data_IF_057629841120
#
_entry.id   IF_057629841120
#
_cell.length_a   1.000
_cell.length_b   1.000
_cell.length_c   1.000
_cell.angle_alpha   90.00
_cell.angle_beta   90.00
_cell.angle_gamma   90.00
#
_symmetry.space_group_name_H-M   'P 1'
#
loop_
_entity.id
_entity.type
_entity.pdbx_description
1 polymer ?
#
# COMPACT_ATOMS: atom_id res chain seq x y z
N UNK A 1 6.22 38.91 -16.16
CA UNK A 1 7.11 38.96 -14.49
C UNK A 1 6.24 38.09 -13.85
N UNK A 2 7.10 36.92 -13.92
CA UNK A 2 6.59 35.75 -12.79
C UNK A 2 6.73 36.43 -11.18
N UNK A 3 6.38 37.82 -10.83
CA UNK A 3 6.98 38.50 -9.55
C UNK A 3 5.44 38.78 -8.84
N UNK A 4 4.57 38.24 -9.11
CA UNK A 4 3.24 38.60 -8.20
C UNK A 4 2.34 37.24 -7.55
N UNK A 5 2.32 36.22 -7.20
CA UNK A 5 1.63 36.26 -6.29
C UNK A 5 2.63 35.70 -5.39
N UNK A 6 3.60 36.02 -4.27
CA UNK A 6 3.97 35.17 -3.12
C UNK A 6 2.68 35.99 -2.20
N UNK A 7 2.15 34.97 -1.88
CA UNK A 7 1.31 35.75 -0.67
C UNK A 7 1.85 35.75 0.47
N UNK A 8 2.32 36.80 1.12
CA UNK A 8 3.26 37.27 2.08
C UNK A 8 2.46 36.19 3.68
N UNK A 9 3.50 35.15 4.10
CA UNK A 9 3.00 34.65 5.05
C UNK A 9 3.35 35.56 6.38
N UNK A 10 2.19 35.33 7.46
CA UNK A 10 1.75 36.02 8.20
C UNK A 10 3.72 36.09 9.05
N UNK A 11 3.92 37.14 9.49
CA UNK A 11 4.79 36.75 10.60
C UNK A 11 4.85 35.97 11.59
N UNK A 12 4.13 35.40 12.44
CA UNK A 12 3.57 34.71 12.85
C UNK A 12 4.22 33.28 12.52
N UNK A 13 3.99 33.00 11.46
CA UNK A 13 4.61 31.94 10.73
C UNK A 13 6.06 31.03 10.62
N UNK A 14 6.50 32.32 10.94
CA UNK A 14 7.91 32.78 10.80
C UNK A 14 8.79 32.79 12.08
N UNK A 15 8.28 32.82 12.66
CA UNK A 15 8.23 33.18 14.35
C UNK A 15 9.49 31.70 15.28
N UNK A 16 9.30 30.55 14.58
CA UNK A 16 9.99 29.24 15.02
C UNK A 16 10.52 28.79 13.47
N UNK A 17 11.58 28.36 13.73
CA UNK A 17 11.95 27.06 12.83
C UNK A 17 10.89 25.77 12.38
N UNK A 18 10.58 25.79 10.67
CA UNK A 18 9.64 24.72 10.66
C UNK A 18 9.90 22.95 11.27
N UNK A 19 11.59 22.46 11.31
CA UNK A 19 11.68 21.65 11.63
C UNK A 19 11.73 21.57 12.96
N UNK A 20 12.04 22.67 14.04
CA UNK A 20 11.61 22.64 15.34
C UNK A 20 10.35 22.47 15.61
N UNK A 21 9.01 23.39 14.51
CA UNK A 21 8.11 23.16 14.99
C UNK A 21 7.38 22.03 14.67
N UNK A 22 7.67 21.12 13.67
CA UNK A 22 7.60 19.64 14.00
C UNK A 22 7.72 18.90 14.56
N UNK A 23 9.22 18.57 15.40
CA UNK A 23 9.22 18.45 16.27
C UNK A 23 8.86 18.69 17.45
N UNK A 24 8.51 19.75 17.70
CA UNK A 24 7.52 19.81 19.20
C UNK A 24 6.14 19.50 19.19
N UNK A 25 5.62 19.65 17.99
CA UNK A 25 4.30 19.10 17.42
C UNK A 25 4.33 17.71 17.60
N UNK A 26 5.49 16.84 17.39
CA UNK A 26 5.34 15.77 17.44
C UNK A 26 5.07 14.95 18.70
N UNK A 27 6.12 15.54 19.50
CA UNK A 27 6.30 15.15 20.73
C UNK A 27 5.28 15.81 21.60
N UNK A 28 4.19 17.25 21.69
CA UNK A 28 3.18 17.26 21.90
C UNK A 28 2.13 15.95 21.52
N UNK A 29 1.84 15.74 20.24
CA UNK A 29 0.89 14.96 19.74
C UNK A 29 1.02 13.20 20.10
N UNK A 30 2.67 13.32 20.67
CA UNK A 30 2.79 11.81 20.90
C UNK A 30 2.04 12.08 22.75
N UNK A 31 2.49 12.79 23.34
CA UNK A 31 2.20 13.01 24.49
C UNK A 31 0.36 12.73 24.95
N UNK A 32 -0.04 14.21 24.40
CA UNK A 32 -1.69 14.20 24.56
C UNK A 32 -2.01 12.64 23.90
N UNK A 33 -1.78 11.80 22.82
CA UNK A 33 -2.29 10.53 22.47
C UNK A 33 -1.92 9.43 23.63
N UNK A 34 -0.96 9.71 24.41
CA UNK A 34 -0.73 8.88 25.39
C UNK A 34 -1.73 9.26 26.28
N UNK A 35 -2.08 10.41 26.79
CA UNK A 35 -2.80 10.80 28.04
C UNK A 35 -3.84 10.42 27.69
N UNK A 36 -4.76 10.78 26.44
CA UNK A 36 -5.83 10.27 25.54
C UNK A 36 -6.17 8.74 26.08
N UNK A 37 -5.22 8.15 25.44
CA UNK A 37 -5.38 6.78 25.93
C UNK A 37 -5.96 6.26 27.33
N UNK A 38 -4.71 6.75 28.47
CA UNK A 38 -5.11 6.45 30.08
C UNK A 38 -6.46 6.85 30.26
N UNK A 39 -6.86 7.44 29.62
CA UNK A 39 -8.39 8.67 30.50
C UNK A 39 -9.25 8.14 29.32
N UNK A 40 -9.37 6.35 28.09
CA UNK A 40 -10.06 6.01 26.98
C UNK A 40 -11.11 7.06 26.46
N UNK A 41 -10.21 8.03 25.53
CA UNK A 41 -10.55 9.31 25.64
C UNK A 41 -9.85 9.55 23.70
N UNK A 42 -9.43 8.47 22.98
CA UNK A 42 -9.21 8.22 22.08
C UNK A 42 -10.17 7.90 21.28
N UNK A 43 -10.07 8.88 20.02
CA UNK A 43 -11.24 8.32 19.12
C UNK A 43 -10.25 8.58 17.48
N UNK A 44 -10.73 7.97 16.62
CA UNK A 44 -10.29 7.70 15.28
C UNK A 44 -10.59 8.57 14.27
N UNK A 45 -11.93 9.80 15.38
CA UNK A 45 -11.92 11.18 14.06
C UNK A 45 -10.15 12.02 14.28
N UNK A 46 -9.92 12.13 15.74
CA UNK A 46 -8.48 13.00 16.03
C UNK A 46 -7.64 12.09 15.09
N UNK A 47 -7.01 10.90 14.66
CA UNK A 47 -6.39 10.48 14.05
C UNK A 47 -6.36 10.53 12.62
N UNK A 48 -7.70 11.24 12.22
CA UNK A 48 -8.20 11.39 10.49
C UNK A 48 -7.69 12.73 10.61
N UNK A 49 -7.98 13.50 11.09
CA UNK A 49 -8.05 14.84 11.43
C UNK A 49 -5.99 15.07 11.27
N UNK A 50 -5.21 14.72 11.76
CA UNK A 50 -3.97 14.56 11.94
C UNK A 50 -2.78 13.65 10.85
N UNK A 51 -3.90 12.81 9.85
CA UNK A 51 -3.60 12.31 8.86
C UNK A 51 -2.77 12.98 7.69
N UNK A 52 -3.35 13.79 6.94
CA UNK A 52 -2.59 15.20 5.76
C UNK A 52 -1.25 15.37 6.42
N UNK A 53 -1.27 15.81 7.87
CA UNK A 53 -0.05 16.20 8.16
C UNK A 53 0.96 15.12 8.78
N UNK A 54 0.80 13.85 8.79
CA UNK A 54 1.68 12.80 8.97
C UNK A 54 2.08 12.72 7.64
N UNK A 55 1.15 12.73 6.41
CA UNK A 55 2.03 12.50 5.30
C UNK A 55 2.87 13.67 4.42
N UNK A 56 2.66 14.89 4.48
CA UNK A 56 2.76 15.82 4.49
C UNK A 56 4.65 15.78 4.97
N UNK A 57 4.65 15.63 6.45
CA UNK A 57 5.85 15.01 6.90
C UNK A 57 6.84 13.77 6.53
N UNK A 58 6.20 12.57 6.03
CA UNK A 58 7.15 11.60 6.20
C UNK A 58 7.88 11.82 4.63
N UNK A 59 7.09 12.71 3.70
CA UNK A 59 7.33 12.84 2.24
C UNK A 59 8.58 14.00 2.28
N UNK A 60 8.69 15.27 3.35
CA UNK A 60 8.98 15.88 3.51
C UNK A 60 11.19 15.62 3.75
N UNK A 61 11.70 16.00 2.80
CA UNK A 61 13.14 15.76 2.29
C UNK A 61 13.91 15.66 3.51
N UNK A 62 13.71 16.46 5.06
CA UNK A 62 14.24 16.34 5.71
C UNK A 62 13.75 16.00 7.27
N UNK A 63 12.62 14.80 6.77
CA UNK A 63 12.05 13.86 7.48
C UNK A 63 13.08 13.15 8.56
N UNK A 64 13.16 12.67 9.28
CA UNK A 64 14.17 11.52 9.97
C UNK A 64 13.66 10.41 10.49
N UNK A 65 14.35 9.40 11.17
CA UNK A 65 13.90 8.34 11.76
C UNK A 65 12.65 8.43 12.70
N UNK A 66 12.99 9.60 13.66
CA UNK A 66 12.53 9.90 14.79
C UNK A 66 11.18 10.24 14.70
N UNK A 67 11.02 11.25 13.95
CA UNK A 67 9.72 11.74 13.37
C UNK A 67 8.86 10.40 13.07
N UNK A 68 9.27 9.81 11.77
CA UNK A 68 8.70 8.67 11.40
C UNK A 68 8.40 7.78 12.32
N UNK A 69 9.49 7.46 13.42
CA UNK A 69 8.70 6.11 14.32
C UNK A 69 8.05 6.96 15.16
N UNK A 70 8.09 8.43 15.86
CA UNK A 70 7.06 8.76 16.22
C UNK A 70 5.86 9.19 15.75
N UNK A 71 5.18 9.18 14.67
CA UNK A 71 4.10 8.64 13.86
C UNK A 71 3.32 7.63 14.12
N UNK A 72 4.56 6.39 13.35
CA UNK A 72 3.87 5.11 14.12
C UNK A 72 3.23 4.90 15.12
N UNK A 73 3.92 5.58 16.32
CA UNK A 73 3.90 4.94 17.49
C UNK A 73 2.28 5.40 17.91
N UNK A 74 1.55 7.08 17.48
CA UNK A 74 1.13 7.44 17.51
C UNK A 74 0.04 6.28 16.43
N UNK A 75 0.01 6.13 15.46
CA UNK A 75 -0.99 5.19 15.11
C UNK A 75 -1.27 4.13 15.32
N UNK A 76 -0.12 3.15 16.48
CA UNK A 76 -0.15 2.33 17.13
C UNK A 76 -1.14 2.60 18.15
N UNK A 77 -1.17 3.68 18.92
CA UNK A 77 -2.21 4.04 19.61
C UNK A 77 -3.70 4.15 19.51
N UNK A 78 -3.67 4.46 18.32
CA UNK A 78 -5.23 4.36 18.15
C UNK A 78 -5.37 3.33 17.74
N UNK A 79 -4.68 2.27 16.80
CA UNK A 79 -5.29 1.08 16.52
C UNK A 79 -5.16 0.24 17.31
N UNK A 80 -4.92 0.45 18.77
CA UNK A 80 -4.80 -0.33 19.99
C UNK A 80 -6.18 0.07 20.61
N UNK A 81 -7.27 0.89 20.52
CA UNK A 81 -8.28 1.56 20.74
C UNK A 81 -9.47 0.91 20.12
N UNK A 82 -8.98 0.41 18.29
CA UNK A 82 -10.14 0.05 17.83
C UNK A 82 -10.81 -0.52 18.54
N UNK A 83 -12.11 -0.71 18.42
CA UNK A 83 -13.38 -1.83 18.32
C UNK A 83 -14.27 -1.87 18.21
N UNK A 84 -14.95 -3.34 17.44
CA UNK A 84 -16.18 -3.48 17.16
C UNK A 84 -17.86 -3.01 18.07
N UNK A 85 -17.52 -2.83 19.53
CA UNK A 85 -18.11 -2.02 20.54
C UNK A 85 -18.11 -1.02 20.44
N UNK A 86 -17.24 -0.54 19.98
CA UNK A 86 -16.77 1.28 20.47
C UNK A 86 -17.18 1.68 19.40
N UNK A 87 -18.42 3.09 19.25
CA UNK A 87 -19.06 3.78 18.33
C UNK A 87 -18.22 4.80 17.96
N UNK A 88 -17.10 5.01 18.82
CA UNK A 88 -16.44 6.97 18.51
C UNK A 88 -15.03 5.97 18.08
N UNK A 89 -14.67 4.01 17.96
CA UNK A 89 -14.12 3.50 17.42
C UNK A 89 -13.79 2.60 16.69
N UNK A 90 -14.94 2.51 15.99
CA UNK A 90 -15.34 1.05 14.74
C UNK A 90 -14.49 1.33 14.08
N UNK A 91 -14.05 0.27 13.64
CA UNK A 91 -13.02 -0.19 12.89
C UNK A 91 -13.12 0.40 11.03
N UNK A 92 -14.78 0.65 11.09
CA UNK A 92 -15.24 1.19 9.69
C UNK A 92 -14.73 2.66 9.42
N UNK A 93 -14.79 3.51 10.62
CA UNK A 93 -14.17 4.97 10.37
C UNK A 93 -13.13 5.17 10.60
N UNK A 94 -11.99 4.31 10.38
CA UNK A 94 -10.40 4.05 9.69
C UNK A 94 -10.19 4.97 8.59
N UNK A 95 -9.31 5.89 8.23
CA UNK A 95 -9.03 6.64 7.01
C UNK A 95 -8.45 5.45 6.69
N UNK A 96 -8.66 4.59 5.82
CA UNK A 96 -8.08 3.07 5.69
C UNK A 96 -7.10 3.31 4.34
N UNK A 97 -7.93 4.26 3.75
CA UNK A 97 -6.88 4.61 2.21
C UNK A 97 -5.59 5.53 2.59
N UNK A 98 -5.95 6.01 3.32
CA UNK A 98 -4.93 7.33 3.73
C UNK A 98 -3.98 6.70 4.44
N UNK A 99 -3.90 6.08 5.28
CA UNK A 99 -2.94 4.64 6.53
C UNK A 99 -2.46 4.32 5.79
N UNK A 100 -3.62 3.56 4.57
CA UNK A 100 -2.64 2.33 3.50
C UNK A 100 -1.41 3.22 2.98
N UNK A 101 -1.44 4.36 2.02
CA UNK A 101 -0.58 5.49 1.64
C UNK A 101 0.62 5.77 2.30
N UNK A 102 0.02 6.38 3.92
CA UNK A 102 1.02 7.24 4.83
C UNK A 102 2.75 5.39 5.34
N UNK A 103 1.69 4.56 5.35
CA UNK A 103 2.73 3.33 5.55
C UNK A 103 3.54 3.03 4.23
N UNK A 104 2.57 2.86 3.56
CA UNK A 104 3.66 2.54 1.84
C UNK A 104 4.50 3.58 1.72
N UNK A 105 4.51 5.16 1.93
CA UNK A 105 5.01 6.27 1.70
C UNK A 105 6.70 6.13 2.49
N UNK A 106 6.08 5.46 3.60
CA UNK A 106 7.16 5.44 5.24
C UNK A 106 7.74 4.02 4.33
N UNK A 107 7.00 3.01 4.34
CA UNK A 107 8.33 1.76 3.71
C UNK A 107 9.36 2.11 2.16
N UNK A 108 8.66 3.24 1.26
CA UNK A 108 9.38 4.08 0.02
C UNK A 108 10.43 4.74 0.01
N UNK A 109 10.70 5.31 1.30
CA UNK A 109 11.39 6.77 1.56
C UNK A 109 12.23 5.97 2.65
N UNK A 110 11.80 5.24 3.48
CA UNK A 110 12.82 5.15 4.72
C UNK A 110 14.24 4.33 4.22
N UNK A 111 15.08 4.47 4.69
CA UNK A 111 16.46 3.68 5.46
C UNK A 111 16.40 2.70 5.91
N UNK A 112 15.56 2.86 6.73
CA UNK A 112 15.97 2.10 8.28
C UNK A 112 15.37 1.17 7.83
N UNK A 113 15.54 -0.50 7.49
CA UNK A 113 15.26 -1.43 7.89
C UNK A 113 14.21 -1.10 9.24
N UNK A 114 14.18 -1.04 10.50
CA UNK A 114 13.37 -1.14 11.83
C UNK A 114 12.39 -0.53 11.24
N UNK A 115 12.09 0.98 10.61
CA UNK A 115 11.18 1.73 10.44
C UNK A 115 10.11 1.21 8.77
N UNK A 116 11.10 0.32 7.94
CA UNK A 116 10.21 -0.14 7.25
C UNK A 116 9.17 -1.48 7.57
N UNK A 117 9.92 -1.99 8.32
CA UNK A 117 8.99 -3.00 9.23
C UNK A 117 8.22 -2.67 10.41
N UNK A 118 8.52 -1.81 11.11
CA UNK A 118 7.47 -1.37 11.62
C UNK A 118 6.34 -0.85 10.76
N UNK A 119 6.60 0.08 9.60
CA UNK A 119 5.53 0.52 8.80
C UNK A 119 4.71 -0.77 7.87
N UNK A 120 5.72 -1.49 7.79
CA UNK A 120 4.95 -3.22 7.33
C UNK A 120 3.81 -3.34 8.05
N UNK A 121 4.56 -3.96 9.72
CA UNK A 121 3.39 -4.08 10.74
C UNK A 121 2.52 -3.47 10.94
N UNK A 122 2.31 -2.45 11.03
CA UNK A 122 1.37 -1.32 10.94
C UNK A 122 0.21 -1.46 9.57
N UNK A 123 0.82 -1.58 8.44
CA UNK A 123 0.06 -2.03 7.36
C UNK A 123 -0.74 -3.27 7.62
N UNK A 124 0.09 -4.43 7.99
CA UNK A 124 -0.87 -5.85 8.44
C UNK A 124 -2.24 -4.94 9.02
N UNK A 125 -1.74 -5.14 10.72
CA UNK A 125 -2.15 -4.51 11.46
C UNK A 125 -3.53 -4.08 11.14
N UNK A 126 -3.78 -2.34 10.37
CA UNK A 126 -4.92 -2.01 9.32
C UNK A 126 -5.54 -3.08 8.89
N UNK A 127 -4.77 -3.61 7.63
CA UNK A 127 -5.71 -5.33 6.95
C UNK A 127 -5.68 -6.03 7.95
N UNK A 128 -5.76 -6.14 9.08
CA UNK A 128 -6.54 -7.12 9.99
C UNK A 128 -7.47 -6.34 10.37
N UNK A 129 -8.05 -5.02 11.03
CA UNK A 129 -8.78 -4.57 11.25
C UNK A 129 -9.89 -4.10 10.36
N UNK A 130 -9.42 -4.05 9.28
CA UNK A 130 -10.64 -4.15 8.37
C UNK A 130 -12.13 -5.14 8.62
N UNK A 131 -12.81 -5.04 8.15
CA UNK A 131 -14.18 -5.16 8.26
C UNK A 131 -15.33 -4.82 7.54
N UNK A 132 -16.27 -6.05 7.11
CA UNK A 132 -17.38 -6.24 5.79
C UNK A 132 -17.65 -5.20 5.30
N UNK A 133 -17.12 -4.07 5.27
CA UNK A 133 -17.56 -2.87 4.59
C UNK A 133 -16.29 -2.49 3.84
N UNK A 134 -14.85 -3.19 3.35
CA UNK A 134 -13.98 -2.66 2.59
C UNK A 134 -14.68 -2.03 1.30
N UNK A 135 -13.33 -0.96 1.17
CA UNK A 135 -14.06 -0.59 -0.55
C UNK A 135 -12.92 -1.06 -1.28
N UNK A 136 -13.51 -1.18 -2.27
CA UNK A 136 -12.68 -1.66 -3.52
C UNK A 136 -11.19 -0.67 -3.68
N UNK A 137 -11.60 0.43 -3.79
CA UNK A 137 -10.55 1.50 -3.81
C UNK A 137 -9.42 1.51 -2.81
N UNK A 138 -9.78 0.83 -1.50
CA UNK A 138 -8.99 0.28 0.40
C UNK A 138 -7.82 -0.67 -0.97
N UNK A 139 -8.33 -1.99 -1.36
CA UNK A 139 -7.76 -2.84 -2.02
C UNK A 139 -6.65 -2.69 -3.09
N UNK A 140 -7.60 -1.85 -4.22
CA UNK A 140 -6.74 -1.42 -5.43
C UNK A 140 -5.43 -0.29 -5.02
N UNK A 141 -5.36 -0.10 -3.86
CA UNK A 141 -3.71 0.90 -3.27
C UNK A 141 -2.61 -0.06 -2.97
N UNK A 142 -3.36 -1.13 -2.54
CA UNK A 142 -2.70 -2.38 -2.25
C UNK A 142 -2.24 -2.85 -3.86
N UNK A 143 -3.32 -3.17 -4.51
CA UNK A 143 -2.16 -3.86 -5.66
C UNK A 143 -1.84 -3.36 -6.61
N UNK A 144 -2.11 -1.60 -6.66
CA UNK A 144 -1.15 -0.82 -7.60
C UNK A 144 0.23 -0.79 -6.99
N UNK A 145 0.37 -1.09 -6.02
CA UNK A 145 1.75 -0.92 -4.89
C UNK A 145 2.53 -1.79 -5.26
N UNK A 146 2.13 -3.17 -5.48
CA UNK A 146 2.70 -4.47 -5.61
C UNK A 146 3.55 -4.14 -7.35
N UNK A 147 3.24 -3.15 -7.74
CA UNK A 147 4.03 -2.64 -9.03
C UNK A 147 5.49 -1.99 -8.59
N UNK A 148 5.24 -1.72 -7.45
CA UNK A 148 6.43 -0.59 -7.38
C UNK A 148 7.75 -1.02 -7.72
N UNK A 149 8.55 -0.45 -7.67
CA UNK A 149 9.72 -0.23 -8.45
C UNK A 149 10.62 -0.77 -6.76
N UNK A 150 10.07 -0.34 -6.16
CA UNK A 150 10.82 -0.33 -4.26
C UNK A 150 10.57 -1.63 -3.78
N UNK A 151 11.45 -2.63 -3.41
CA UNK A 151 11.01 -4.31 -3.20
C UNK A 151 10.09 -4.04 -1.40
N UNK A 152 10.34 -3.42 -0.96
CA UNK A 152 10.06 -3.09 0.74
C UNK A 152 8.70 -2.50 0.78
N UNK A 153 8.02 -1.84 -0.56
CA UNK A 153 6.89 -1.50 -0.93
C UNK A 153 5.99 -2.88 -1.05
N UNK A 154 6.42 -3.44 -2.13
CA UNK A 154 5.58 -4.98 -2.72
C UNK A 154 5.49 -5.52 -1.49
N UNK A 155 6.71 -6.05 -0.87
CA UNK A 155 6.72 -6.71 0.42
C UNK A 155 5.63 -6.86 0.89
N UNK A 156 5.97 -5.43 1.80
CA UNK A 156 4.36 -4.74 2.56
C UNK A 156 3.46 -4.79 2.03
N UNK A 157 3.11 -4.86 0.89
CA UNK A 157 1.64 -4.90 0.22
C UNK A 157 1.25 -6.36 0.40
N UNK A 158 2.59 -7.61 0.18
CA UNK A 158 2.13 -9.03 -0.34
C UNK A 158 1.73 -9.48 1.25
N UNK A 159 2.39 -9.43 2.16
CA UNK A 159 2.51 -9.42 3.74
C UNK A 159 0.46 -8.61 3.92
N UNK A 160 0.68 -7.79 3.38
CA UNK A 160 -1.00 -7.26 3.66
C UNK A 160 -2.18 -7.96 3.46
N UNK A 161 -2.25 -8.35 1.98
CA UNK A 161 -2.68 -8.95 1.45
C UNK A 161 -3.14 -10.88 1.84
N UNK A 162 -1.96 -10.99 2.76
CA UNK A 162 -2.08 -12.03 3.31
C UNK A 162 -3.00 -11.57 4.58
N UNK A 163 -2.97 -10.82 4.96
CA UNK A 163 -4.23 -10.79 6.58
C UNK A 163 -5.84 -10.29 6.02
N UNK A 164 -5.74 -10.23 4.54
CA UNK A 164 -6.70 -10.22 3.63
C UNK A 164 -7.58 -11.37 3.42
N UNK A 165 -6.62 -13.01 2.94
CA UNK A 165 -6.65 -13.50 1.95
C UNK A 165 -7.96 -14.22 2.01
N UNK A 166 -8.62 -15.10 3.78
CA UNK A 166 -9.62 -15.36 4.01
C UNK A 166 -10.98 -14.60 3.77
N UNK A 167 -10.93 -13.80 3.11
CA UNK A 167 -11.97 -12.99 3.51
C UNK A 167 -11.77 -11.95 1.69
N UNK A 168 -10.93 -11.53 1.06
CA UNK A 168 -11.02 -11.08 -0.50
C UNK A 168 -11.90 -11.99 -1.31
N UNK A 169 -12.04 -13.21 -1.57
CA UNK A 169 -13.42 -13.36 -2.21
C UNK A 169 -14.60 -13.28 -1.85
N UNK A 170 -14.92 -12.86 -0.82
CA UNK A 170 -15.99 -12.55 -0.36
C UNK A 170 -16.59 -11.39 -0.42
N UNK A 171 -15.22 -10.32 -0.63
CA UNK A 171 -16.02 -8.59 -0.47
C UNK A 171 -15.49 -7.85 -1.58
N UNK A 172 -14.59 -8.57 -2.55
CA UNK A 172 -14.13 -7.94 -3.85
C UNK A 172 -14.61 -8.65 -4.97
N UNK A 173 -15.63 -9.43 -5.48
CA UNK A 173 -15.96 -10.47 -6.75
C UNK A 173 -15.80 -9.33 -8.06
N UNK A 174 -15.55 -8.24 -7.67
CA UNK A 174 -14.98 -7.01 -9.05
C UNK A 174 -13.95 -7.03 -9.27
N UNK A 175 -13.13 -7.61 -8.18
CA UNK A 175 -11.44 -7.53 -7.98
C UNK A 175 -10.88 -8.55 -8.19
N UNK A 176 -11.39 -9.94 -7.87
CA UNK A 176 -10.71 -11.32 -8.08
C UNK A 176 -9.87 -11.54 -9.08
N UNK A 177 -10.42 -10.83 -10.19
CA UNK A 177 -9.47 -11.21 -11.62
C UNK A 177 -8.04 -10.54 -11.16
N UNK A 178 -8.23 -9.21 -11.16
CA UNK A 178 -7.04 -8.27 -10.56
C UNK A 178 -6.12 -8.72 -9.74
N UNK A 179 -6.72 -8.99 -8.68
CA UNK A 179 -6.10 -9.72 -7.32
C UNK A 179 -5.18 -10.85 -7.80
N UNK A 180 -6.04 -11.71 -8.73
CA UNK A 180 -5.18 -12.92 -9.18
C UNK A 180 -4.10 -12.51 -9.85
N UNK A 181 -3.86 -11.96 -10.95
CA UNK A 181 -3.19 -11.62 -11.86
C UNK A 181 -2.29 -10.85 -11.48
N UNK A 182 -2.37 -9.76 -10.45
CA UNK A 182 -1.42 -9.23 -9.40
C UNK A 182 -0.63 -10.29 -8.61
N UNK A 183 -1.31 -10.75 -7.84
CA UNK A 183 -0.31 -11.94 -6.81
C UNK A 183 0.20 -13.05 -7.93
N UNK A 184 -0.23 -13.55 -8.80
CA UNK A 184 0.54 -14.98 -9.74
C UNK A 184 1.96 -13.83 -10.58
N UNK A 185 1.71 -12.67 -11.14
CA UNK A 185 2.67 -11.90 -11.46
C UNK A 185 4.23 -11.99 -10.25
N UNK A 186 3.64 -11.41 -8.74
CA UNK A 186 4.29 -11.43 -8.07
C UNK A 186 4.83 -12.49 -7.30
N UNK A 187 4.16 -13.64 -7.66
CA UNK A 187 5.23 -15.21 -7.29
C UNK A 187 6.26 -15.55 -8.20
N UNK A 188 6.42 -14.46 -9.73
CA UNK A 188 7.64 -14.40 -10.05
C UNK A 188 8.60 -12.74 -9.68
N UNK A 189 8.32 -12.03 -9.10
CA UNK A 189 9.03 -10.86 -8.21
C UNK A 189 10.36 -11.31 -8.03
N UNK A 190 11.47 -10.35 -8.78
CA UNK A 190 12.61 -10.31 -9.28
C UNK A 190 13.52 -10.07 -7.76
N UNK A 191 12.70 -10.06 -6.71
CA UNK A 191 13.27 -10.53 -5.19
C UNK A 191 12.55 -11.10 -4.44
N UNK A 192 14.16 -12.34 -4.38
CA UNK A 192 13.32 -13.64 -3.88
C UNK A 192 12.79 -13.44 -2.50
N UNK A 193 12.89 -12.96 -1.35
CA UNK A 193 12.08 -12.87 -0.43
C UNK A 193 10.96 -12.55 -0.62
N UNK A 194 10.30 -11.59 -1.60
CA UNK A 194 8.74 -11.44 -2.10
C UNK A 194 8.30 -12.11 -3.02
N UNK A 195 8.80 -12.89 -3.98
CA UNK A 195 8.94 -14.03 -4.52
C UNK A 195 8.42 -15.20 -3.19
N UNK A 196 8.78 -15.73 -2.60
CA UNK A 196 8.36 -16.62 -1.58
C UNK A 196 7.32 -16.69 -0.77
N UNK A 197 7.46 -15.27 -0.54
CA UNK A 197 6.05 -14.77 0.40
C UNK A 197 4.90 -14.93 -0.11
N UNK A 198 4.63 -14.67 -1.78
CA UNK A 198 3.49 -14.74 -2.82
C UNK A 198 3.27 -16.23 -3.14
N UNK A 199 4.42 -16.65 -3.36
CA UNK A 199 4.16 -18.20 -3.78
C UNK A 199 3.78 -18.80 -2.61
N UNK A 200 4.37 -18.59 -1.39
CA UNK A 200 3.63 -19.52 0.07
C UNK A 200 2.29 -18.51 0.36
N UNK A 201 1.46 -17.82 -0.23
CA UNK A 201 0.40 -17.39 -0.32
C UNK A 201 -0.66 -17.40 -1.17
N UNK A 202 0.07 -17.59 -2.12
CA UNK A 202 -1.28 -18.09 -3.75
C UNK A 202 -1.72 -19.42 -3.29
N UNK A 203 -1.40 -20.33 -2.95
CA UNK A 203 -2.78 -21.52 -2.85
C UNK A 203 -3.36 -21.50 -1.72
N UNK A 204 -3.45 -20.38 -0.50
CA UNK A 204 -4.32 -20.14 0.45
C UNK A 204 -5.61 -19.18 -0.15
N UNK A 205 -5.46 -18.65 -1.11
CA UNK A 205 -6.20 -17.52 -1.85
C UNK A 205 -7.04 -18.39 -2.33
N UNK A 206 -7.10 -19.69 -2.87
CA UNK A 206 -8.03 -20.13 -3.84
C UNK A 206 -8.71 -19.26 -4.86
N UNK A 207 -7.83 -18.22 -5.27
CA UNK A 207 -7.73 -17.30 -6.48
C UNK A 207 -7.53 -17.98 -7.97
N UNK A 208 -8.36 -18.12 -8.97
CA UNK A 208 -8.48 -18.61 -10.44
C UNK A 208 -8.46 -17.41 -11.63
N UNK A 209 -7.48 -17.84 -12.22
CA UNK A 209 -7.42 -16.62 -13.19
C UNK A 209 -8.34 -17.43 -14.16
N UNK A 210 -9.40 -16.87 -14.85
CA UNK A 210 -10.34 -17.27 -15.85
C UNK A 210 -9.37 -17.03 -17.36
N UNK A 211 -9.64 -17.91 -18.43
CA UNK A 211 -9.77 -18.04 -19.45
C UNK A 211 -9.76 -16.26 -19.89
N UNK A 212 -10.57 -15.66 -19.86
CA UNK A 212 -10.93 -14.08 -20.20
C UNK A 212 -10.33 -13.24 -19.87
N UNK A 213 -9.49 -13.60 -18.91
CA UNK A 213 -8.76 -12.43 -18.00
C UNK A 213 -7.27 -12.73 -18.37
N UNK A 214 -6.82 -13.97 -19.37
CA UNK A 214 -5.71 -14.25 -19.34
C UNK A 214 -5.20 -12.73 -20.39
N UNK A 215 -5.50 -12.55 -21.51
CA UNK A 215 -5.07 -11.62 -21.94
C UNK A 215 -4.68 -10.00 -21.46
N UNK A 216 -5.26 -10.33 -20.24
CA UNK A 216 -5.28 -8.79 -19.39
C UNK A 216 -3.37 -8.45 -18.89
N UNK A 217 -2.96 -9.82 -18.63
CA UNK A 217 -1.42 -10.03 -18.58
C UNK A 217 -0.41 -9.45 -19.30
N UNK A 218 -0.85 -9.26 -20.65
CA UNK A 218 -0.54 -8.63 -21.71
C UNK A 218 -0.11 -6.92 -21.59
N UNK A 219 -0.88 -6.40 -20.41
CA UNK A 219 -0.91 -5.50 -20.23
C UNK A 219 0.59 -5.15 -19.37
N UNK A 220 0.71 -5.86 -18.63
CA UNK A 220 2.05 -6.04 -17.70
C UNK A 220 3.19 -6.59 -18.58
N UNK A 221 3.26 -7.59 -19.49
CA UNK A 221 4.43 -8.33 -20.11
C UNK A 221 4.83 -6.58 -20.93
N UNK A 222 4.15 -6.22 -21.31
CA UNK A 222 4.47 -4.83 -22.37
C UNK A 222 4.59 -3.34 -21.57
N UNK A 223 4.58 -3.72 -20.10
CA UNK A 223 4.86 -2.27 -19.37
C UNK A 223 6.24 -2.08 -19.62
N UNK A 224 5.91 -0.16 -19.22
CA UNK A 224 7.96 0.22 -19.26
C UNK A 224 8.37 -0.41 -17.86
N UNK A 225 8.18 0.23 -17.12
CA UNK A 225 8.62 -0.36 -15.70
C UNK A 225 9.12 -2.29 -16.06
N UNK A 226 10.58 -2.20 -15.98
CA UNK A 226 10.98 -3.59 -15.57
C UNK A 226 10.47 -4.35 -14.20
N UNK A 227 10.18 -3.75 -12.94
CA UNK A 227 9.43 -4.45 -12.21
C UNK A 227 8.33 -5.08 -12.23
N UNK A 228 7.43 -4.60 -13.46
CA UNK A 228 5.98 -5.49 -13.51
C UNK A 228 6.74 -6.38 -14.42
N UNK A 229 6.99 -5.88 -15.98
CA UNK A 229 7.53 -6.34 -17.11
C UNK A 229 7.97 -8.35 -16.53
N UNK A 230 9.27 -7.64 -16.35
CA UNK A 230 10.38 -8.89 -16.02
C UNK A 230 9.23 -10.22 -15.01
N UNK A 231 8.47 -9.94 -14.13
CA UNK A 231 7.85 -11.09 -13.57
C UNK A 231 6.43 -11.06 -14.32
N UNK A 232 5.83 -10.20 -15.34
CA UNK A 232 4.88 -10.77 -15.92
C UNK A 232 5.66 -11.59 -17.18
N UNK A 233 6.32 -11.65 -17.72
CA UNK A 233 7.74 -12.42 -18.97
C UNK A 233 7.43 -13.79 -18.03
N UNK A 234 7.56 -14.33 -16.62
CA UNK A 234 7.82 -15.32 -16.64
C UNK A 234 6.38 -15.85 -15.96
N UNK A 235 5.34 -15.27 -15.55
CA UNK A 235 4.00 -15.17 -15.03
C UNK A 235 3.28 -15.68 -16.31
N UNK A 236 2.81 -15.41 -17.19
CA UNK A 236 2.26 -15.59 -18.43
C UNK A 236 2.45 -16.90 -18.95
N UNK A 237 4.00 -17.35 -19.64
CA UNK A 237 3.85 -18.83 -20.14
C UNK A 237 3.80 -19.78 -19.10
N UNK A 238 3.61 -19.67 -17.95
CA UNK A 238 3.72 -20.65 -16.93
C UNK A 238 2.14 -21.02 -16.68
N UNK A 239 1.46 -19.92 -16.95
CA UNK A 239 -0.41 -19.84 -15.98
C UNK A 239 -0.60 -20.51 -18.18
N UNK A 240 -0.35 -20.09 -19.15
CA UNK A 240 -0.36 -21.10 -20.30
C UNK A 240 -0.21 -22.24 -20.43
N UNK A 241 1.03 -22.31 -20.18
CA UNK A 241 1.07 -24.26 -19.91
C UNK A 241 0.43 -24.63 -18.70
N UNK A 242 -0.03 -24.26 -17.81
CA UNK A 242 -0.36 -25.32 -16.67
C UNK A 242 -1.86 -25.20 -16.74
N UNK A 243 -2.55 -24.12 -17.45
CA UNK A 243 -4.10 -23.69 -17.33
C UNK A 243 -4.38 -23.67 -18.60
N UNK A 244 -4.35 -22.87 -19.27
CA UNK A 244 -4.21 -22.30 -20.82
C UNK A 244 -3.95 -22.49 -22.20
N UNK A 245 -3.12 -23.85 -21.99
CA UNK A 245 -2.43 -24.31 -23.59
C UNK A 245 -3.17 -24.05 -24.75
N UNK A 246 -4.32 -24.11 -24.93
CA UNK A 246 -5.13 -23.46 -26.02
C UNK A 246 -5.00 -21.91 -26.36
N UNK A 247 -4.59 -21.08 -25.50
CA UNK A 247 -4.84 -20.34 -25.87
C UNK A 247 -3.25 -19.26 -26.33
N UNK A 248 -2.11 -20.06 -26.44
CA UNK A 248 -0.90 -19.67 -26.52
C UNK A 248 -0.69 -19.43 -27.86
N UNK A 249 -1.68 -19.32 -29.32
CA UNK A 249 -1.55 -19.30 -30.39
C UNK A 249 -2.03 -17.47 -30.75
N UNK A 250 -2.90 -17.35 -29.56
CA UNK A 250 -3.61 -16.27 -29.38
C UNK A 250 -2.85 -15.21 -29.22
N UNK A 251 -2.16 -15.27 -28.10
CA UNK A 251 -1.40 -15.07 -26.79
C UNK A 251 -0.01 -14.53 -28.13
N UNK A 252 -0.04 -15.08 -28.55
CA UNK A 252 1.98 -15.06 -29.54
C UNK A 252 1.00 -13.93 -30.88
N UNK A 253 0.04 -13.97 -30.96
CA UNK A 253 -0.22 -13.31 -32.42
C UNK A 253 -0.35 -11.86 -31.56
N UNK A 254 -0.95 -11.82 -30.59
CA UNK A 254 -1.31 -10.36 -29.73
C UNK A 254 -0.29 -9.48 -29.55
N UNK A 255 0.63 -10.33 -28.99
CA UNK A 255 2.43 -10.27 -28.84
C UNK A 255 3.22 -9.40 -30.07
N UNK A 256 2.81 -10.43 -30.91
CA UNK A 256 3.60 -9.94 -32.48
C UNK A 256 2.66 -8.58 -33.36
N UNK A 257 1.63 -8.76 -32.93
CA UNK A 257 1.15 -7.33 -32.82
C UNK A 257 0.91 -5.96 -32.32
N UNK A 258 1.41 -6.05 -30.98
CA UNK A 258 2.16 -5.27 -30.20
C UNK A 258 3.54 -4.44 -30.87
N UNK A 259 4.25 -6.05 -30.86
CA UNK A 259 5.57 -5.34 -31.28
C UNK A 259 5.90 -4.84 -32.58
N UNK A 260 5.12 -5.37 -33.49
CA UNK A 260 5.03 -4.68 -34.95
C UNK A 260 4.62 -3.25 -35.08
N UNK A 261 3.72 -2.98 -34.26
CA UNK A 261 2.92 -1.60 -33.68
C UNK A 261 4.26 -0.90 -33.30
N UNK A 262 4.89 -1.07 -32.00
CA UNK A 262 5.58 -0.59 -31.72
C UNK A 262 7.50 -0.33 -31.91
N UNK A 263 7.71 -0.85 -33.34
CA UNK A 263 8.89 -0.79 -33.85
C UNK A 263 8.49 0.01 -35.39
N UNK A 264 7.45 0.58 -35.10
CA UNK A 264 7.22 1.99 -36.50
C UNK A 264 6.97 3.17 -36.30
#
# INVERSE_FOLDING_TARGET
DPSTVQQQLDKCWLQEDLLAAIERLLACLYENTQQAKKFNQLSIARLDYCLPLFQNIVIHPKCTNEWTTSILNICREYFSAVSTSDPDNHPSLLPRRDLIRLFLDINAISKSIQVQNDASEMLEKLCELFCTYESDDDIQVLLDNLQSSIPSVRESCVLSLKKLVTRLHKIHPTLEADIARRLLIVCEDPEEHVKKIATELWPQTNLKVKSENVRDFLRDVVHPEYFVREPATHALPKLLEASFPQLVPFILSDLFDIYTKNNK
#
